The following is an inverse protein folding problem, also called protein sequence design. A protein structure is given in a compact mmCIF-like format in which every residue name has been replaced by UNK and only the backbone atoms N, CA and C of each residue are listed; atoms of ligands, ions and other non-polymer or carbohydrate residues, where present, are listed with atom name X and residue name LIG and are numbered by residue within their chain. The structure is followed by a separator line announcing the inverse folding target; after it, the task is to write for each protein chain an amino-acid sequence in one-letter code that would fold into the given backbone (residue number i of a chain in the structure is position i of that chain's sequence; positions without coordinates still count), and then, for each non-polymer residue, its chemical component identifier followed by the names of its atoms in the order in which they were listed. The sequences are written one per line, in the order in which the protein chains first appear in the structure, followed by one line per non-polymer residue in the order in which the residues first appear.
data_IF_303166375739
#
_entry.id   IF_303166375739
#
_cell.length_a   1.000
_cell.length_b   1.000
_cell.length_c   1.000
_cell.angle_alpha   90.00
_cell.angle_beta   90.00
_cell.angle_gamma   90.00
#
_symmetry.space_group_name_H-M   'P 1'
#
loop_
_entity.id
_entity.type
_entity.pdbx_description
1 polymer ?
#
# COMPACT_ATOMS: atom_id res chain seq x y z
N UNK A 1 -21.80 20.10 -11.12
CA UNK A 1 -21.24 19.05 -11.12
C UNK A 1 -22.45 17.88 -11.11
N UNK A 2 -21.98 16.71 -11.66
CA UNK A 2 -23.42 15.98 -11.77
C UNK A 2 -23.03 14.29 -10.51
N UNK A 3 -21.75 14.31 -9.64
CA UNK A 3 -21.59 13.56 -9.15
C UNK A 3 -21.35 14.05 -7.29
N UNK A 4 -20.46 14.70 -7.44
CA UNK A 4 -19.74 15.00 -5.75
C UNK A 4 -20.43 16.30 -5.73
N UNK A 5 -20.86 16.81 -4.60
CA UNK A 5 -21.58 18.48 -3.76
C UNK A 5 -20.29 19.12 -2.98
N UNK A 6 -19.19 17.81 -2.51
CA UNK A 6 -18.22 18.38 -2.05
C UNK A 6 -17.04 18.09 -2.92
N UNK A 7 -15.72 18.63 -1.93
CA UNK A 7 -14.33 18.42 -2.86
C UNK A 7 -14.05 16.52 -3.42
N UNK A 8 -13.10 16.73 -4.37
CA UNK A 8 -13.26 15.36 -4.58
C UNK A 8 -11.76 15.26 -4.62
N UNK A 9 -11.33 13.96 -3.57
CA UNK A 9 -9.71 13.47 -3.22
C UNK A 9 -9.29 12.95 -4.26
N UNK A 10 -8.26 13.19 -4.99
CA UNK A 10 -7.25 12.42 -6.07
C UNK A 10 -6.23 13.44 -6.35
N UNK A 11 -5.02 12.38 -6.26
CA UNK A 11 -3.71 12.89 -6.50
C UNK A 11 -3.27 12.69 -7.84
N UNK A 12 -3.43 13.57 -8.43
CA UNK A 12 -2.99 13.55 -10.21
C UNK A 12 -1.53 13.49 -10.45
N UNK A 13 -1.18 12.64 -10.69
CA UNK A 13 0.26 11.95 -11.15
C UNK A 13 0.69 13.13 -12.70
N UNK A 14 1.70 13.07 -12.74
CA UNK A 14 2.76 13.29 -13.92
C UNK A 14 3.98 13.13 -14.40
N UNK A 15 4.19 13.01 -15.74
CA UNK A 15 5.57 12.74 -15.80
C UNK A 15 6.24 14.02 -16.32
N UNK A 16 7.95 14.13 -16.09
CA UNK A 16 8.97 15.36 -16.01
C UNK A 16 8.62 16.11 -17.40
N UNK A 17 8.13 15.22 -18.56
CA UNK A 17 7.76 15.82 -19.85
C UNK A 17 6.39 16.38 -19.58
N UNK A 18 5.63 16.69 -18.91
CA UNK A 18 3.91 16.93 -18.85
C UNK A 18 4.39 18.42 -17.75
N UNK A 19 5.35 18.71 -17.69
CA UNK A 19 5.35 19.72 -16.24
C UNK A 19 4.70 20.72 -16.59
N UNK A 20 4.96 21.23 -18.26
CA UNK A 20 4.64 22.65 -19.03
C UNK A 20 3.60 22.59 -18.84
N UNK A 21 2.66 21.70 -18.83
CA UNK A 21 1.24 21.32 -19.25
C UNK A 21 -0.14 22.11 -17.84
N UNK A 22 0.76 21.82 -16.46
CA UNK A 22 0.14 22.15 -15.16
C UNK A 22 -0.37 23.15 -15.53
N UNK A 23 0.59 24.48 -15.64
CA UNK A 23 -0.39 25.90 -15.21
C UNK A 23 -1.41 26.56 -16.15
N UNK A 24 -1.63 25.67 -17.54
CA UNK A 24 -2.70 25.80 -18.58
C UNK A 24 -3.68 24.84 -17.83
N UNK A 25 -3.63 23.96 -17.44
CA UNK A 25 -4.93 22.87 -16.97
C UNK A 25 -5.29 23.50 -15.47
N UNK A 26 -4.55 24.19 -15.29
CA UNK A 26 -4.87 25.10 -14.06
C UNK A 26 -5.71 25.99 -13.93
N UNK A 27 -5.57 26.77 -15.15
CA UNK A 27 -6.05 28.23 -15.41
C UNK A 27 -7.56 27.72 -15.70
N UNK A 28 -7.11 26.16 -17.25
CA UNK A 28 -8.50 26.08 -17.63
C UNK A 28 -9.46 25.12 -16.45
N UNK A 29 -8.99 24.63 -16.26
CA UNK A 29 -10.41 24.06 -14.37
C UNK A 29 -10.11 24.95 -13.47
N UNK A 30 -10.06 26.28 -13.07
CA UNK A 30 -9.92 26.90 -11.86
C UNK A 30 -11.24 27.44 -11.04
N UNK A 31 -12.36 27.16 -11.89
CA UNK A 31 -13.73 27.36 -11.77
C UNK A 31 -14.33 25.98 -11.80
N UNK A 32 -13.91 25.00 -11.67
CA UNK A 32 -14.61 23.94 -11.30
C UNK A 32 -13.36 23.03 -9.95
N UNK A 33 -12.46 23.06 -9.76
CA UNK A 33 -11.90 22.36 -9.27
C UNK A 33 -12.26 22.91 -7.81
N UNK A 34 -12.24 22.55 -6.85
CA UNK A 34 -12.73 22.45 -5.11
C UNK A 34 -11.35 22.83 -4.46
N UNK A 35 -10.41 21.61 -5.22
CA UNK A 35 -8.73 21.39 -4.11
C UNK A 35 -8.29 20.55 -5.01
N UNK A 36 -6.60 21.09 -5.38
CA UNK A 36 -6.20 19.54 -6.02
C UNK A 36 -5.11 19.06 -5.23
N UNK A 37 -4.02 18.09 -5.29
CA UNK A 37 -3.31 17.34 -5.23
C UNK A 37 -2.76 16.74 -6.45
N UNK A 38 -1.17 17.39 -6.47
CA UNK A 38 -0.43 17.11 -7.39
C UNK A 38 0.76 16.70 -6.90
N UNK A 39 1.37 15.55 -7.65
CA UNK A 39 2.74 14.85 -7.37
C UNK A 39 3.11 13.91 -8.45
N UNK A 40 4.82 14.88 -8.47
CA UNK A 40 5.24 14.12 -9.86
C UNK A 40 5.39 12.67 -9.61
N UNK A 41 4.98 11.86 -10.81
CA UNK A 41 5.45 10.51 -11.13
C UNK A 41 6.96 10.18 -11.06
N UNK A 42 7.15 9.13 -10.11
CA UNK A 42 8.56 8.93 -9.88
C UNK A 42 8.53 7.32 -9.46
N UNK A 43 9.25 6.75 -10.93
CA UNK A 43 9.49 5.11 -10.96
C UNK A 43 10.13 4.64 -9.84
N UNK A 44 9.47 2.57 -9.97
CA UNK A 44 9.94 2.36 -9.24
C UNK A 44 11.69 1.89 -8.88
N UNK A 45 12.17 2.82 -8.07
CA UNK A 45 13.76 3.06 -7.78
C UNK A 45 14.25 2.06 -6.74
N UNK A 46 13.31 0.49 -6.24
CA UNK A 46 13.59 -0.01 -5.18
C UNK A 46 13.94 -1.13 -5.44
N UNK A 47 15.13 -1.37 -4.84
CA UNK A 47 15.35 -3.39 -4.72
C UNK A 47 13.95 -4.17 -4.45
N UNK A 48 13.06 -3.95 -3.40
CA UNK A 48 12.18 -4.31 -3.22
C UNK A 48 10.72 -3.51 -3.26
N UNK A 49 10.38 -2.90 -4.57
CA UNK A 49 9.19 -1.69 -4.49
C UNK A 49 8.26 -2.88 -4.13
N UNK A 50 7.17 -1.98 -3.67
CA UNK A 50 6.00 -2.67 -2.53
C UNK A 50 5.38 -2.67 -4.08
N UNK A 51 4.85 -2.27 -5.00
CA UNK A 51 4.67 -2.77 -6.47
C UNK A 51 5.21 -2.82 -7.67
N UNK A 52 5.33 -3.38 -8.26
CA UNK A 52 6.48 -3.97 -9.47
C UNK A 52 5.54 -4.32 -10.50
N UNK A 53 5.73 -3.49 -11.59
CA UNK A 53 5.18 -3.93 -12.92
C UNK A 53 5.71 -4.88 -13.83
N UNK A 54 4.87 -5.69 -13.99
CA UNK A 54 5.06 -7.43 -14.61
C UNK A 54 4.17 -7.73 -15.32
N UNK A 55 5.10 -8.34 -16.66
CA UNK A 55 3.79 -8.72 -18.07
C UNK A 55 2.63 -9.60 -17.54
N UNK A 56 2.04 -10.13 -18.22
CA UNK A 56 0.93 -10.63 -18.78
C UNK A 56 1.41 -12.30 -17.99
N UNK A 57 2.04 -12.90 -18.55
CA UNK A 57 2.92 -14.02 -19.44
C UNK A 57 3.71 -14.38 -17.74
N UNK A 58 4.40 -12.92 -16.56
CA UNK A 58 4.40 -13.49 -15.46
C UNK A 58 3.84 -13.44 -14.54
N UNK A 59 2.48 -12.77 -15.04
CA UNK A 59 1.46 -12.46 -13.74
C UNK A 59 0.84 -13.78 -13.76
N UNK A 60 0.84 -14.39 -14.99
CA UNK A 60 -0.31 -15.85 -14.76
C UNK A 60 0.83 -16.94 -14.10
N UNK A 61 2.09 -17.16 -14.85
CA UNK A 61 2.91 -17.98 -13.75
C UNK A 61 2.99 -17.36 -12.34
N UNK A 62 3.37 -16.55 -11.72
CA UNK A 62 3.06 -16.69 -10.35
C UNK A 62 1.50 -16.76 -9.90
N UNK A 63 0.56 -16.68 -10.40
CA UNK A 63 -0.55 -17.37 -10.16
C UNK A 63 -0.86 -18.44 -10.13
N UNK A 64 -0.16 -19.11 -11.15
CA UNK A 64 0.10 -20.56 -11.25
C UNK A 64 0.38 -21.44 -9.93
N UNK A 65 1.37 -20.60 -9.39
CA UNK A 65 2.29 -21.31 -8.32
C UNK A 65 1.44 -20.96 -6.82
N UNK A 66 0.52 -20.23 -7.00
CA UNK A 66 -0.05 -20.09 -5.41
C UNK A 66 -1.22 -21.11 -5.60
N UNK A 67 -1.75 -22.06 -5.16
CA UNK A 67 -2.46 -23.19 -5.26
C UNK A 67 -3.15 -23.16 -3.94
N UNK A 68 -2.73 -22.52 -3.26
CA UNK A 68 -3.72 -22.80 -1.99
C UNK A 68 -4.23 -21.29 -1.35
N UNK A 69 -5.51 -21.40 -0.41
CA UNK A 69 -5.95 -20.56 0.22
C UNK A 69 -5.51 -20.27 1.36
N UNK A 70 -4.40 -18.77 1.33
CA UNK A 70 -3.65 -18.80 2.77
C UNK A 70 -4.68 -18.71 3.99
N UNK A 71 -6.22 -17.71 4.07
CA UNK A 71 -7.01 -17.86 5.17
C UNK A 71 -7.74 -19.49 5.65
N UNK A 72 -7.74 -20.03 4.39
CA UNK A 72 -7.92 -21.44 4.81
C UNK A 72 -7.02 -22.45 5.60
N UNK A 73 -5.87 -22.54 5.19
CA UNK A 73 -4.97 -22.66 5.89
C UNK A 73 -4.24 -22.31 7.14
N UNK A 74 -4.77 -21.28 7.00
CA UNK A 74 -4.23 -20.26 8.50
C UNK A 74 -5.31 -20.93 9.19
N UNK A 75 -7.01 -20.52 8.86
CA UNK A 75 -8.12 -21.34 10.37
C UNK A 75 -7.90 -22.82 10.48
N UNK A 76 -7.10 -23.61 9.62
CA UNK A 76 -6.83 -24.78 10.31
C UNK A 76 -5.80 -25.34 11.27
N UNK A 77 -4.66 -24.32 10.91
CA UNK A 77 -3.67 -24.01 11.49
C UNK A 77 -3.72 -23.42 13.41
N UNK A 78 -4.78 -22.38 12.99
CA UNK A 78 -4.95 -21.44 13.82
C UNK A 78 -6.28 -21.91 14.94
N UNK A 79 -7.10 -23.18 14.34
CA UNK A 79 -8.26 -23.66 15.06
C UNK A 79 -7.92 -24.11 16.66
N UNK A 80 -6.79 -24.31 17.01
CA UNK A 80 -6.79 -24.80 18.30
C UNK A 80 -5.78 -24.20 19.05
N UNK A 81 -6.04 -22.59 19.04
CA UNK A 81 -5.24 -21.91 20.10
C UNK A 81 -5.37 -21.50 21.07
N UNK A 82 -6.54 -22.55 21.90
CA UNK A 82 -6.42 -22.72 23.30
C UNK A 82 -5.37 -22.88 23.97
N UNK A 83 -4.28 -23.47 23.35
CA UNK A 83 -2.72 -23.64 24.20
C UNK A 83 -2.20 -22.34 23.44
N UNK A 84 -1.84 -21.37 24.90
CA UNK A 84 -1.54 -20.52 25.04
C UNK A 84 -0.22 -19.98 24.84
N UNK A 85 0.86 -20.41 23.54
CA UNK A 85 1.97 -20.34 23.39
C UNK A 85 2.65 -19.60 22.71
N UNK A 86 2.09 -18.42 22.81
CA UNK A 86 2.50 -16.92 22.70
C UNK A 86 2.16 -16.90 24.51
N UNK A 87 3.32 -17.66 24.86
CA UNK A 87 3.83 -16.48 26.57
C UNK A 87 4.17 -15.23 25.69
N UNK A 88 3.46 -13.90 25.81
CA UNK A 88 4.02 -13.19 26.11
C UNK A 88 4.94 -13.04 27.18
N UNK A 89 6.46 -13.03 27.39
CA UNK A 89 6.95 -13.32 28.74
C UNK A 89 6.27 -12.12 29.38
N UNK A 90 6.32 -12.22 30.58
CA UNK A 90 6.03 -11.46 31.86
C UNK A 90 6.28 -10.06 31.66
N UNK A 91 6.13 -8.91 31.70
CA UNK A 91 6.49 -7.71 31.60
C UNK A 91 7.59 -8.03 32.51
N UNK A 92 7.71 -8.52 34.08
CA UNK A 92 8.62 -8.11 34.72
C UNK A 92 9.96 -8.67 34.14
N UNK A 93 10.71 -9.01 33.27
CA UNK A 93 11.52 -9.03 33.01
C UNK A 93 11.85 -7.81 31.95
N UNK A 94 11.23 -6.70 32.08
CA UNK A 94 11.70 -5.44 31.74
C UNK A 94 11.75 -4.52 32.93
N UNK A 95 11.89 -5.07 34.06
CA UNK A 95 12.27 -4.25 35.48
C UNK A 95 13.34 -3.71 35.38
N UNK A 96 14.39 -4.41 34.86
CA UNK A 96 15.77 -4.04 34.78
C UNK A 96 16.41 -2.84 33.31
N UNK A 97 15.28 -2.76 32.32
CA UNK A 97 15.97 -1.36 31.21
C UNK A 97 16.83 -2.61 30.56
N UNK A 98 17.02 -3.73 30.46
CA UNK A 98 17.57 -4.82 29.70
C UNK A 98 16.93 -5.79 29.07
N UNK A 99 16.42 -6.30 28.01
CA UNK A 99 15.72 -7.44 27.04
C UNK A 99 16.98 -8.57 27.20
N UNK A 100 16.27 -9.65 27.72
CA UNK A 100 17.32 -10.91 28.05
C UNK A 100 17.53 -11.65 26.29
N UNK A 101 18.57 -11.75 25.73
CA UNK A 101 18.56 -12.22 24.58
C UNK A 101 18.64 -13.51 24.71
N UNK A 102 18.23 -14.52 24.31
CA UNK A 102 18.58 -15.78 24.01
C UNK A 102 18.88 -16.04 22.42
#
# INVERSE_FOLDING_TARGET
TYWSDNAVSCTVTFQPKEADQIAGLLSQYRHVIKSTSMLPYVGAGFKQAPKEPIDVKTYKQKCAAIHGSVAAVFAVQNADHHQKDLELVDQTDCAGGACPIK
#
